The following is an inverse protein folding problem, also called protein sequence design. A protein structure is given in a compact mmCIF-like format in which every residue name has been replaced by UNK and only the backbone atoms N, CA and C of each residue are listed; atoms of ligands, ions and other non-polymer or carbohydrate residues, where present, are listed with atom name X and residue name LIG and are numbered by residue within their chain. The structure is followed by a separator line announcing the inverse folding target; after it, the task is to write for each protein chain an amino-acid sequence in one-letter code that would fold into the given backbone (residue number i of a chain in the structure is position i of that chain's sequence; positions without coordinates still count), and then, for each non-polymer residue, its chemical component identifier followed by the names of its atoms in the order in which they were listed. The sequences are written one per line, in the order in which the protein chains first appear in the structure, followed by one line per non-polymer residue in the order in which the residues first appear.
data_IF_437225405292
#
_entry.id   IF_437225405292
#
_cell.length_a   1.000
_cell.length_b   1.000
_cell.length_c   1.000
_cell.angle_alpha   90.00
_cell.angle_beta   90.00
_cell.angle_gamma   90.00
#
_symmetry.space_group_name_H-M   'P 1'
#
loop_
_entity.id
_entity.type
_entity.pdbx_description
1 polymer ?
#
# COMPACT_ATOMS: atom_id res chain seq x y z
N UNK A 1 38.94 -10.38 4.20
CA UNK A 1 39.96 -9.32 3.62
C UNK A 1 39.49 -8.00 3.48
N UNK A 2 40.17 -6.91 4.41
CA UNK A 2 39.70 -5.19 3.52
C UNK A 2 40.69 -5.30 2.61
N UNK A 3 40.00 -4.31 1.39
CA UNK A 3 40.65 -2.95 0.87
C UNK A 3 40.19 -2.39 0.03
N UNK A 4 39.44 -1.16 1.09
CA UNK A 4 39.41 0.42 0.28
C UNK A 4 40.32 0.81 -0.72
N UNK A 5 39.93 1.95 -1.42
CA UNK A 5 40.64 3.21 -1.92
C UNK A 5 40.02 3.97 -3.28
N UNK A 6 39.15 4.83 -3.39
CA UNK A 6 39.85 6.25 -2.83
C UNK A 6 40.27 6.79 -4.40
N UNK A 7 39.93 7.77 -4.63
CA UNK A 7 40.04 8.58 -6.11
C UNK A 7 39.24 8.00 -7.41
N UNK A 8 38.45 9.36 -7.78
CA UNK A 8 39.41 10.30 -8.61
C UNK A 8 38.27 11.73 -9.38
N UNK A 9 38.41 13.00 -8.69
CA UNK A 9 37.94 14.04 -9.29
C UNK A 9 37.65 14.22 -10.59
N UNK A 10 36.76 14.63 -11.12
CA UNK A 10 36.07 15.82 -12.13
C UNK A 10 36.80 15.56 -13.48
N UNK A 11 36.13 15.95 -14.63
CA UNK A 11 36.36 16.39 -15.75
C UNK A 11 35.45 16.79 -16.54
N UNK A 12 34.50 18.26 -16.23
CA UNK A 12 33.65 18.93 -17.34
C UNK A 12 34.34 19.11 -18.73
N UNK A 13 33.31 18.41 -19.76
CA UNK A 13 33.56 19.51 -21.21
C UNK A 13 31.76 19.47 -21.63
N UNK A 14 31.16 20.51 -21.83
CA UNK A 14 30.41 20.95 -22.67
C UNK A 14 30.77 21.39 -24.18
N UNK A 15 29.57 20.97 -24.89
CA UNK A 15 30.20 21.37 -26.43
C UNK A 15 28.50 21.91 -27.01
N UNK A 16 28.59 23.27 -27.32
CA UNK A 16 27.18 23.27 -28.10
C UNK A 16 27.83 23.98 -29.28
N UNK A 17 26.64 23.34 -30.22
CA UNK A 17 27.03 23.75 -31.95
C UNK A 17 25.67 23.80 -32.40
N UNK A 18 24.98 25.17 -32.49
CA UNK A 18 23.98 25.67 -33.55
C UNK A 18 24.34 26.12 -34.50
N UNK A 19 24.27 25.39 -35.66
CA UNK A 19 23.80 25.86 -37.06
C UNK A 19 22.24 25.59 -37.68
N UNK A 20 21.72 26.81 -37.78
CA UNK A 20 20.59 27.44 -38.97
C UNK A 20 20.82 26.73 -40.26
N UNK A 21 19.97 26.48 -41.33
CA UNK A 21 19.35 26.84 -42.51
C UNK A 21 18.06 26.32 -43.08
N UNK A 22 17.05 26.98 -43.24
CA UNK A 22 16.37 27.28 -44.48
C UNK A 22 15.26 25.79 -44.82
N UNK A 23 14.09 26.05 -45.37
CA UNK A 23 13.30 24.85 -45.80
C UNK A 23 13.19 24.72 -47.25
N UNK A 24 12.51 23.39 -47.39
CA UNK A 24 11.99 23.00 -48.97
C UNK A 24 10.88 21.65 -48.60
N UNK A 25 9.63 22.04 -49.08
CA UNK A 25 8.45 21.05 -48.43
C UNK A 25 8.35 19.83 -49.98
N UNK A 26 8.70 18.55 -49.52
CA UNK A 26 7.58 17.64 -50.52
C UNK A 26 6.89 17.01 -49.50
N UNK A 27 5.63 17.28 -49.95
CA UNK A 27 4.61 15.87 -49.25
C UNK A 27 4.83 15.07 -50.15
N UNK A 28 4.63 13.74 -50.17
CA UNK A 28 4.60 12.77 -50.54
C UNK A 28 3.62 11.52 -49.74
N UNK A 29 2.34 11.32 -49.44
CA UNK A 29 1.91 9.95 -49.66
C UNK A 29 1.92 8.75 -48.58
N UNK A 30 1.30 8.40 -47.92
CA UNK A 30 0.71 7.68 -47.71
C UNK A 30 1.36 6.32 -46.48
N UNK A 31 0.11 6.30 -45.35
CA UNK A 31 0.28 5.38 -44.65
C UNK A 31 1.22 4.39 -43.86
N UNK A 32 0.94 4.29 -42.62
CA UNK A 32 1.11 3.34 -41.49
C UNK A 32 2.42 2.97 -41.58
N UNK A 33 3.10 3.74 -40.80
CA UNK A 33 4.23 2.44 -39.39
C UNK A 33 4.10 3.07 -38.09
N UNK A 34 3.52 2.50 -37.42
CA UNK A 34 3.00 1.92 -35.68
C UNK A 34 3.32 3.46 -34.68
N UNK A 35 2.39 4.06 -34.21
CA UNK A 35 2.53 4.28 -33.04
C UNK A 35 3.12 3.61 -32.11
N UNK A 36 4.09 3.52 -31.76
CA UNK A 36 5.19 2.32 -30.73
C UNK A 36 4.46 2.91 -29.49
N UNK A 37 3.04 2.86 -29.46
CA UNK A 37 2.69 3.14 -27.75
C UNK A 37 3.33 1.57 -26.99
N UNK A 38 4.15 2.25 -26.44
CA UNK A 38 5.00 0.94 -25.66
C UNK A 38 3.88 0.54 -25.05
N UNK A 39 3.68 -0.69 -25.03
CA UNK A 39 1.90 -1.13 -23.75
C UNK A 39 2.62 -0.46 -22.45
N UNK A 40 2.09 0.06 -22.17
CA UNK A 40 2.01 0.34 -20.67
C UNK A 40 1.69 -1.01 -19.89
N UNK A 41 3.05 -1.33 -19.41
CA UNK A 41 3.39 -2.81 -18.83
C UNK A 41 2.73 -1.75 -17.01
N UNK A 42 1.65 -3.07 -16.89
CA UNK A 42 0.51 -2.22 -15.65
C UNK A 42 2.27 -2.61 -14.02
N UNK A 43 2.60 -1.31 -14.04
CA UNK A 43 3.74 -1.41 -13.12
C UNK A 43 3.29 -2.50 -11.96
N UNK A 44 3.91 -2.64 -10.93
CA UNK A 44 3.11 -3.48 -9.80
C UNK A 44 3.11 -2.11 -9.07
N UNK A 45 2.02 -2.60 -8.03
CA UNK A 45 1.85 -1.47 -6.76
C UNK A 45 3.25 -0.95 -6.09
N UNK A 46 3.32 0.64 -6.02
CA UNK A 46 4.84 1.18 -4.96
C UNK A 46 5.03 0.23 -4.07
N UNK A 47 5.90 -0.66 -3.50
CA UNK A 47 6.20 -1.03 -2.30
C UNK A 47 6.11 -0.17 -1.22
N UNK A 48 5.56 -0.72 -0.52
CA UNK A 48 5.46 -0.19 1.34
C UNK A 48 6.39 0.54 1.55
N UNK A 49 6.19 1.82 2.19
CA UNK A 49 7.07 2.93 2.04
C UNK A 49 8.18 2.44 3.19
N UNK A 50 7.69 1.51 4.70
CA UNK A 50 8.01 1.76 5.61
C UNK A 50 7.67 0.64 6.55
N UNK A 51 7.64 -0.01 7.18
CA UNK A 51 6.99 -1.29 8.13
C UNK A 51 7.37 -0.32 9.17
N UNK A 52 6.11 0.09 9.84
CA UNK A 52 5.95 1.26 10.89
C UNK A 52 5.53 -0.02 12.18
N UNK A 53 6.05 0.29 13.39
CA UNK A 53 5.71 -0.40 14.62
C UNK A 53 5.28 0.82 15.84
N UNK A 54 4.80 1.90 15.19
CA UNK A 54 4.43 3.10 16.25
C UNK A 54 2.94 2.68 16.49
N UNK A 55 2.37 2.54 17.76
CA UNK A 55 1.37 2.33 18.25
C UNK A 55 0.18 3.36 18.31
N UNK A 56 1.03 4.10 18.65
CA UNK A 56 0.40 5.33 19.24
C UNK A 56 -0.40 6.37 17.42
N UNK A 57 0.73 5.75 16.48
CA UNK A 57 -0.42 7.09 15.43
C UNK A 57 -0.58 5.84 14.63
N UNK A 58 -0.92 4.56 14.88
CA UNK A 58 -1.85 3.86 14.39
C UNK A 58 -3.54 4.03 15.33
N UNK A 59 -3.09 4.27 16.80
CA UNK A 59 -3.92 4.61 17.70
C UNK A 59 -5.04 6.17 17.03
N UNK A 60 -4.08 6.91 16.59
CA UNK A 60 -4.58 8.14 15.75
C UNK A 60 -5.42 8.08 14.66
N UNK A 61 -5.26 6.79 13.48
CA UNK A 61 -5.93 6.30 12.65
C UNK A 61 -6.91 5.67 13.05
N UNK A 62 -7.06 4.93 14.23
CA UNK A 62 -8.11 3.89 14.43
C UNK A 62 -8.22 3.94 15.82
N UNK A 63 -8.87 5.16 16.21
CA UNK A 63 -9.22 5.55 18.08
C UNK A 63 -9.49 4.11 18.48
N UNK A 64 -10.57 3.34 18.40
CA UNK A 64 -11.21 2.24 18.09
C UNK A 64 -10.53 1.06 18.80
N UNK A 65 -9.47 1.13 18.32
CA UNK A 65 -8.58 0.22 18.91
C UNK A 65 -7.57 0.29 20.20
N UNK A 66 -8.32 1.51 20.75
CA UNK A 66 -7.63 1.92 22.40
C UNK A 66 -6.63 1.74 22.57
N UNK A 67 -6.30 0.76 23.35
CA UNK A 67 -4.71 0.23 23.85
C UNK A 67 -4.21 -0.56 23.71
N UNK A 68 -3.65 -1.00 22.15
CA UNK A 68 -3.34 -1.94 21.69
C UNK A 68 -2.03 -3.05 22.51
N UNK A 69 -1.40 -3.71 22.41
CA UNK A 69 0.14 -3.88 23.27
C UNK A 69 1.10 -3.85 22.31
N UNK A 70 0.95 -3.93 20.88
CA UNK A 70 2.12 -4.08 19.70
C UNK A 70 1.08 -4.24 18.82
N UNK A 71 1.72 -3.21 17.55
CA UNK A 71 1.25 -3.16 16.05
C UNK A 71 2.69 -3.17 15.48
N UNK A 72 2.49 -4.09 13.94
CA UNK A 72 3.04 -3.71 13.01
C UNK A 72 2.03 -3.31 11.65
N UNK A 73 2.62 -2.29 11.45
CA UNK A 73 1.59 -1.45 9.89
C UNK A 73 2.59 -0.98 8.78
N UNK A 74 2.27 -1.04 7.27
CA UNK A 74 2.15 -0.63 6.63
C UNK A 74 1.72 0.51 5.87
N UNK A 75 1.69 1.70 5.43
CA UNK A 75 1.28 2.22 4.04
C UNK A 75 1.42 2.10 2.54
N UNK A 76 0.87 1.98 1.99
CA UNK A 76 1.02 1.91 0.45
C UNK A 76 -0.38 2.51 -0.47
N UNK A 77 -0.12 3.01 -1.92
CA UNK A 77 -0.78 3.50 -2.68
C UNK A 77 -0.26 2.81 -3.96
N UNK A 78 -1.10 3.36 -5.09
CA UNK A 78 -1.21 2.85 -6.38
C UNK A 78 -0.56 4.29 -7.44
N UNK A 79 0.11 5.02 -6.53
CA UNK A 79 0.40 6.18 -7.37
C UNK A 79 1.60 5.40 -8.90
N UNK A 80 1.93 4.43 -8.63
CA UNK A 80 3.04 3.43 -9.73
C UNK A 80 2.13 2.76 -10.82
N UNK A 81 0.79 2.80 -10.84
CA UNK A 81 0.08 1.89 -11.69
C UNK A 81 -1.09 3.31 -12.12
N UNK A 82 -0.51 3.75 -13.55
CA UNK A 82 -1.49 4.21 -14.22
C UNK A 82 -2.72 4.04 -15.08
N UNK A 83 -3.03 2.98 -14.73
CA UNK A 83 -4.18 2.37 -15.41
C UNK A 83 -5.24 2.09 -14.36
N UNK A 84 -4.91 2.13 -12.58
CA UNK A 84 -5.77 2.79 -12.01
C UNK A 84 -6.14 4.28 -11.81
N UNK A 85 -7.70 4.62 -11.87
CA UNK A 85 -7.85 5.21 -11.77
C UNK A 85 -8.60 6.31 -9.98
N UNK A 86 -7.83 7.48 -9.98
CA UNK A 86 -8.00 7.85 -8.64
C UNK A 86 -6.86 7.67 -7.34
N UNK A 87 -6.34 7.92 -6.57
CA UNK A 87 -5.33 8.09 -5.74
C UNK A 87 -6.15 7.00 -4.64
N UNK A 88 -5.65 6.17 -4.31
CA UNK A 88 -6.12 5.13 -3.81
C UNK A 88 -4.95 4.72 -2.55
N UNK A 89 -5.09 5.34 -1.37
CA UNK A 89 -4.20 4.59 -0.10
C UNK A 89 -4.81 3.56 0.56
N UNK A 90 -3.64 2.37 0.99
CA UNK A 90 -4.15 1.35 1.88
C UNK A 90 -3.04 1.69 2.97
N UNK A 91 -3.36 1.13 3.92
CA UNK A 91 -2.94 0.87 5.49
C UNK A 91 -2.90 -0.78 5.92
N UNK A 92 -2.07 -1.55 6.00
CA UNK A 92 -2.23 -2.76 6.27
C UNK A 92 -1.67 -2.86 7.78
N UNK A 93 -2.49 -3.10 8.67
CA UNK A 93 -1.90 -3.80 9.82
C UNK A 93 -2.02 -5.10 10.42
N UNK A 94 -1.44 -5.27 11.83
CA UNK A 94 -1.38 -6.18 12.29
C UNK A 94 -0.78 -6.21 13.98
N UNK A 95 -1.83 -6.18 14.61
CA UNK A 95 -2.50 -5.19 16.37
C UNK A 95 -2.17 -6.69 16.77
N UNK A 96 -1.38 -6.22 17.81
CA UNK A 96 -1.66 -7.41 19.04
C UNK A 96 -2.51 -6.78 20.26
N UNK A 97 -3.80 -7.56 20.50
CA UNK A 97 -4.38 -7.30 21.44
C UNK A 97 -4.20 -7.87 22.75
N UNK A 98 -4.46 -6.85 24.03
CA UNK A 98 -4.80 -7.33 25.27
C UNK A 98 -6.29 -8.23 25.49
N UNK A 99 -6.10 -9.95 25.90
CA UNK A 99 -7.07 -10.91 26.04
C UNK A 99 -8.72 -10.03 26.38
N UNK A 100 -8.17 -9.01 27.19
CA UNK A 100 -9.79 -8.31 27.60
C UNK A 100 -9.88 -7.47 26.09
N UNK A 101 -10.00 -7.10 25.63
CA UNK A 101 -9.86 -6.41 24.35
C UNK A 101 -10.36 -7.49 23.51
N UNK A 102 -9.59 -8.30 23.14
CA UNK A 102 -9.88 -9.52 22.23
C UNK A 102 -11.34 -10.15 22.28
N UNK A 103 -11.58 -10.63 23.87
CA UNK A 103 -12.63 -10.71 24.66
C UNK A 103 -13.98 -9.96 24.07
N UNK A 104 -14.00 -8.41 24.59
CA UNK A 104 -14.75 -7.48 24.43
C UNK A 104 -14.98 -7.45 22.73
N UNK A 105 -14.46 -7.29 21.76
CA UNK A 105 -14.62 -7.15 20.02
C UNK A 105 -15.60 -8.62 19.90
N UNK A 106 -15.12 -10.12 20.61
CA UNK A 106 -15.87 -10.93 20.47
C UNK A 106 -17.50 -11.03 20.48
N UNK A 107 -17.62 -10.27 22.27
CA UNK A 107 -18.69 -10.27 22.95
C UNK A 107 -19.73 -9.17 22.46
N UNK A 108 -19.10 -8.31 21.63
CA UNK A 108 -20.12 -7.16 21.05
C UNK A 108 -20.23 -7.15 19.57
N UNK A 109 -19.30 -7.52 18.59
CA UNK A 109 -19.61 -7.54 17.60
C UNK A 109 -19.79 -8.53 16.86
N UNK A 110 -19.62 -10.16 17.21
CA UNK A 110 -19.92 -12.00 17.02
C UNK A 110 -19.43 -12.05 15.92
N UNK A 111 -17.87 -11.82 15.79
CA UNK A 111 -17.41 -12.17 14.70
C UNK A 111 -17.71 -13.61 14.19
N UNK A 112 -17.83 -14.18 13.44
CA UNK A 112 -17.51 -15.50 12.76
C UNK A 112 -16.59 -16.11 11.93
N UNK A 113 -16.20 -17.57 11.50
CA UNK A 113 -15.28 -18.51 11.71
C UNK A 113 -15.88 -17.77 9.80
N UNK A 114 -13.83 -17.42 9.28
CA UNK A 114 -13.68 -17.45 7.87
C UNK A 114 -12.89 -17.72 7.68
N UNK A 115 -13.32 -18.56 6.03
CA UNK A 115 -11.94 -19.50 4.75
C UNK A 115 -11.53 -18.26 4.47
N UNK A 116 -11.80 -16.92 4.45
CA UNK A 116 -11.04 -15.57 3.92
C UNK A 116 -9.49 -15.96 5.18
N UNK A 117 -8.55 -15.14 3.93
CA UNK A 117 -7.78 -14.69 4.42
C UNK A 117 -7.11 -13.50 4.77
N UNK A 118 -6.86 -12.43 5.33
CA UNK A 118 -6.39 -11.57 5.40
C UNK A 118 -5.49 -11.04 4.24
N UNK A 119 -5.23 -9.82 3.23
CA UNK A 119 -4.33 -9.46 1.79
C UNK A 119 -3.88 -8.52 2.37
N UNK A 120 -2.63 -9.18 2.98
CA UNK A 120 -1.74 -7.62 3.53
C UNK A 120 -0.75 -7.77 2.38
N UNK A 121 0.23 -6.57 2.43
CA UNK A 121 1.48 -6.64 2.08
C UNK A 121 2.63 -7.96 2.58
N UNK A 122 3.07 -8.18 1.57
CA UNK A 122 4.54 -9.65 1.64
C UNK A 122 4.89 -9.58 2.59
N UNK A 123 5.64 -8.02 3.09
CA UNK A 123 6.34 -7.63 4.20
C UNK A 123 5.60 -8.19 5.40
N UNK A 124 4.46 -7.88 5.77
CA UNK A 124 3.71 -8.18 6.81
C UNK A 124 3.28 -9.70 6.88
N UNK A 125 3.31 -10.48 6.15
CA UNK A 125 2.85 -12.33 5.73
C UNK A 125 3.35 -12.91 6.85
N UNK A 126 4.75 -12.68 7.11
CA UNK A 126 5.32 -13.14 8.25
C UNK A 126 4.73 -12.93 9.79
N UNK A 127 4.73 -11.95 10.41
CA UNK A 127 3.61 -11.88 11.37
C UNK A 127 2.09 -12.10 11.23
N UNK A 128 1.63 -12.26 10.50
CA UNK A 128 0.38 -13.10 10.23
C UNK A 128 0.71 -14.61 11.04
N UNK A 129 -0.79 -14.59 12.07
CA UNK A 129 -1.06 -15.81 12.96
C UNK A 129 -1.43 -16.67 11.70
N UNK A 130 -1.45 -17.90 12.19
CA UNK A 130 -2.06 -18.95 11.00
C UNK A 130 -3.36 -18.96 10.98
N UNK A 131 -4.25 -18.52 11.76
CA UNK A 131 -5.61 -18.66 11.83
C UNK A 131 -6.38 -19.82 12.62
N UNK A 132 -7.52 -20.18 13.10
CA UNK A 132 -8.47 -19.38 12.15
C UNK A 132 -8.84 -18.07 11.99
N UNK A 133 -9.14 -17.65 11.38
CA UNK A 133 -9.74 -15.94 11.27
C UNK A 133 -11.16 -15.89 11.53
N UNK A 134 -11.32 -15.29 12.47
CA UNK A 134 -12.66 -14.28 12.60
C UNK A 134 -13.17 -13.40 12.02
N UNK A 135 -14.40 -13.03 11.10
CA UNK A 135 -14.16 -11.61 10.71
C UNK A 135 -16.09 -11.34 10.65
N UNK A 136 -16.18 -10.46 10.43
CA UNK A 136 -18.22 -10.03 10.47
C UNK A 136 -18.11 -8.63 9.78
N UNK A 137 -19.16 -8.39 9.16
CA UNK A 137 -19.50 -6.87 8.70
C UNK A 137 -19.40 -5.88 10.02
N UNK A 138 -19.89 -6.09 11.03
CA UNK A 138 -20.21 -5.69 12.47
C UNK A 138 -18.60 -4.99 12.88
N UNK A 139 -17.60 -5.86 12.74
CA UNK A 139 -16.61 -5.88 12.74
C UNK A 139 -15.75 -5.36 11.92
N UNK A 140 -15.76 -5.07 10.44
CA UNK A 140 -15.58 -4.44 9.29
C UNK A 140 -15.99 -2.75 9.88
N UNK A 141 -17.34 -2.97 9.81
CA UNK A 141 -18.20 -1.47 10.22
C UNK A 141 -18.07 -0.75 11.08
N UNK A 142 -17.24 -1.45 12.80
CA UNK A 142 -16.72 -0.89 13.86
C UNK A 142 -15.03 -0.18 13.13
N UNK A 143 -14.39 -0.81 12.17
CA UNK A 143 -13.25 -0.36 12.16
C UNK A 143 -13.21 0.56 10.83
N UNK A 144 -14.47 0.95 9.94
CA UNK A 144 -14.28 1.45 8.74
C UNK A 144 -14.87 3.14 9.59
N UNK A 145 -14.86 3.57 8.28
CA UNK A 145 -15.22 5.23 8.70
C UNK A 145 -15.76 6.23 7.35
N UNK A 146 -15.88 7.48 7.62
CA UNK A 146 -16.97 8.07 6.77
C UNK A 146 -15.80 7.85 4.61
N UNK A 147 -14.60 8.30 4.93
CA UNK A 147 -13.35 8.51 4.07
C UNK A 147 -12.77 7.19 3.98
N UNK A 148 -12.91 5.80 4.74
CA UNK A 148 -12.12 4.92 4.39
C UNK A 148 -12.65 3.27 4.67
N UNK A 149 -12.58 2.73 4.26
CA UNK A 149 -13.24 0.86 3.94
C UNK A 149 -12.07 0.22 4.74
N UNK A 150 -12.47 -0.21 6.06
CA UNK A 150 -11.65 -1.25 6.48
C UNK A 150 -11.99 -2.96 6.42
N UNK A 151 -11.33 -3.98 6.13
CA UNK A 151 -11.58 -5.24 6.67
C UNK A 151 -10.99 -6.18 7.78
N UNK A 152 -11.64 -6.41 8.78
CA UNK A 152 -11.11 -6.54 9.94
C UNK A 152 -10.98 -7.87 10.29
N UNK A 153 -10.39 -8.69 10.50
CA UNK A 153 -9.70 -10.33 10.77
C UNK A 153 -9.27 -9.99 12.47
N UNK A 154 -9.69 -10.83 13.29
CA UNK A 154 -9.39 -11.32 14.39
C UNK A 154 -9.16 -13.10 14.83
N UNK A 155 -7.94 -13.15 15.03
CA UNK A 155 -7.30 -14.59 15.67
C UNK A 155 -7.63 -14.41 17.07
N UNK A 156 -8.29 -15.23 17.56
CA UNK A 156 -8.97 -15.26 18.89
C UNK A 156 -7.70 -15.87 19.75
N UNK A 157 -6.56 -16.89 19.30
CA UNK A 157 -6.07 -17.98 20.27
C UNK A 157 -4.48 -16.92 20.07
N UNK A 158 -4.21 -16.02 18.91
CA UNK A 158 -3.10 -15.27 19.37
C UNK A 158 -3.36 -13.78 19.87
N UNK A 159 -4.76 -13.43 19.62
CA UNK A 159 -4.86 -11.98 20.44
C UNK A 159 -4.09 -11.43 19.23
N UNK A 160 -4.55 -11.10 18.02
CA UNK A 160 -4.10 -10.69 16.89
C UNK A 160 -5.41 -9.74 15.76
N UNK A 161 -5.83 -9.06 15.96
CA UNK A 161 -6.30 -8.65 14.66
C UNK A 161 -5.96 -7.88 13.91
N UNK A 162 -6.01 -7.98 12.19
CA UNK A 162 -5.66 -7.43 11.59
C UNK A 162 -6.37 -6.81 10.99
N UNK A 163 -6.22 -5.99 10.29
CA UNK A 163 -6.68 -4.36 9.21
C UNK A 163 -6.07 -4.29 8.35
N UNK A 164 -7.28 -3.99 7.35
CA UNK A 164 -6.84 -3.78 5.76
C UNK A 164 -7.72 -2.96 5.50
N UNK A 165 -7.09 -1.39 5.55
CA UNK A 165 -8.19 -0.08 4.73
C UNK A 165 -7.46 0.25 3.74
N UNK A 166 -8.47 0.82 3.35
CA UNK A 166 -8.40 1.42 1.74
C UNK A 166 -9.28 2.98 1.92
N UNK A 167 -8.37 3.71 1.46
CA UNK A 167 -8.95 5.02 1.51
C UNK A 167 -8.68 5.44 0.05
N UNK A 168 -9.45 6.54 -0.95
CA UNK A 168 -9.67 7.05 -1.79
C UNK A 168 -11.20 7.31 -2.22
N UNK A 169 -11.26 7.91 -2.97
CA UNK A 169 -12.44 8.73 -3.94
C UNK A 169 -12.56 8.18 -5.20
N UNK A 170 -12.82 8.23 -6.15
CA UNK A 170 -12.98 8.48 -7.54
C UNK A 170 -12.33 10.18 -7.86
N UNK A 171 -11.34 10.10 -8.71
CA UNK A 171 -11.29 12.08 -8.98
C UNK A 171 -12.43 12.85 -8.76
N UNK A 172 -12.25 13.60 -8.38
CA UNK A 172 -13.39 15.15 -8.39
C UNK A 172 -13.26 15.53 -9.62
N UNK A 173 -14.82 15.21 -10.36
CA UNK A 173 -15.23 15.13 -11.79
C UNK A 173 -15.29 16.42 -11.99
#
# INVERSE_FOLDING_TARGET
MRKNRWGTHLALLAVVGVTLTGCDGVNLGSLDIFGSASPAVKGPPIPPEMVRHDVQQLVWQFPQLRKPDEAVWVTWNNSGDPSLAGKVNWIDAVVKLPPAETARLLAEYHPADTDRQPTVQKILQSELPGGPYLSGPELDNHFSGPAMSTQAFLDRDANVLVLTTKSGGPAPS
#
